data_IF_828116267789
#
_entry.id   IF_828116267789
#
_cell.length_a   1.000
_cell.length_b   1.000
_cell.length_c   1.000
_cell.angle_alpha   90.00
_cell.angle_beta   90.00
_cell.angle_gamma   90.00
#
_symmetry.space_group_name_H-M   'P 1'
#
loop_
_entity.id
_entity.type
_entity.pdbx_description
1 polymer ?
#
# COMPACT_ATOMS: atom_id res chain seq x y z
N UNK A 1 -22.28 31.02 34.17
CA UNK A 1 -22.60 30.59 32.90
C UNK A 1 -20.79 29.92 32.37
N UNK A 2 -20.63 28.97 32.77
CA UNK A 2 -18.81 28.37 32.69
C UNK A 2 -18.58 27.40 32.30
N UNK A 3 -18.07 27.49 30.85
CA UNK A 3 -16.91 25.81 30.62
C UNK A 3 -17.74 24.85 30.76
N UNK A 4 -18.47 24.05 29.43
CA UNK A 4 -17.97 22.86 28.55
C UNK A 4 -16.75 23.13 27.39
N UNK A 5 -15.80 22.63 27.81
CA UNK A 5 -14.24 22.50 26.71
C UNK A 5 -13.95 21.26 27.84
N UNK A 6 -13.85 20.26 27.60
CA UNK A 6 -13.34 19.44 28.06
C UNK A 6 -13.06 18.10 26.76
N UNK A 7 -12.60 18.89 26.24
CA UNK A 7 -10.93 17.57 26.15
C UNK A 7 -11.85 16.04 25.75
N UNK A 8 -12.29 15.50 24.27
CA UNK A 8 -11.80 14.64 23.70
C UNK A 8 -10.40 14.02 23.72
N UNK A 9 -9.73 13.55 24.73
CA UNK A 9 -8.23 13.15 24.87
C UNK A 9 -8.92 11.36 24.71
N UNK A 10 -8.81 11.55 23.25
CA UNK A 10 -8.74 9.89 22.95
C UNK A 10 -8.12 9.37 23.55
N UNK A 11 -8.28 8.42 24.37
CA UNK A 11 -7.33 7.22 25.19
C UNK A 11 -5.85 6.78 24.06
N UNK A 12 -5.58 6.78 23.26
CA UNK A 12 -4.85 5.69 22.48
C UNK A 12 -4.13 5.16 23.19
N UNK A 13 -4.25 3.57 22.80
CA UNK A 13 -3.93 2.26 23.68
C UNK A 13 -1.77 2.92 23.35
N UNK A 14 -1.19 2.74 24.68
CA UNK A 14 -0.09 2.58 24.70
C UNK A 14 0.89 2.17 23.54
N UNK A 15 0.32 0.75 23.22
CA UNK A 15 1.55 -0.19 22.25
C UNK A 15 0.71 0.48 20.86
N UNK A 16 -0.61 1.54 20.76
CA UNK A 16 -0.18 2.14 19.21
C UNK A 16 0.75 3.31 19.38
N UNK A 17 0.98 4.04 19.93
CA UNK A 17 2.20 5.32 20.02
C UNK A 17 3.77 4.57 20.73
N UNK A 18 3.67 2.80 20.88
CA UNK A 18 5.03 2.75 21.09
C UNK A 18 5.12 1.83 19.37
N UNK A 19 4.01 1.85 18.88
CA UNK A 19 4.06 1.21 17.67
C UNK A 19 4.96 2.58 16.42
N UNK A 20 4.53 3.35 16.82
CA UNK A 20 4.94 3.87 15.65
C UNK A 20 6.63 5.03 16.01
N UNK A 21 6.86 4.64 17.53
CA UNK A 21 8.04 4.97 17.85
C UNK A 21 8.91 4.44 17.16
N UNK A 22 8.38 2.72 17.55
CA UNK A 22 9.50 1.74 16.51
C UNK A 22 9.25 1.92 14.86
N UNK A 23 8.25 2.11 14.48
CA UNK A 23 8.55 2.94 13.37
C UNK A 23 8.95 4.05 12.69
N UNK A 24 9.41 4.33 13.75
CA UNK A 24 10.07 5.61 13.70
C UNK A 24 11.87 5.71 13.74
N UNK A 25 11.83 4.67 14.28
CA UNK A 25 13.51 4.37 14.82
C UNK A 25 14.19 3.02 13.43
N UNK A 26 12.86 3.01 12.50
CA UNK A 26 13.16 2.13 11.56
C UNK A 26 13.62 3.67 10.08
N UNK A 27 13.00 4.36 10.37
CA UNK A 27 13.14 5.77 9.04
C UNK A 27 14.22 6.11 9.50
N UNK A 28 14.59 7.02 10.87
CA UNK A 28 15.00 7.65 11.45
C UNK A 28 16.80 6.99 11.64
N UNK A 29 16.95 5.95 11.85
CA UNK A 29 18.54 4.88 11.59
C UNK A 29 18.27 4.21 9.69
N UNK A 30 17.51 4.79 8.92
CA UNK A 30 17.50 4.82 7.61
C UNK A 30 17.95 2.94 7.57
N UNK A 31 16.98 2.24 7.95
CA UNK A 31 17.29 1.08 7.91
C UNK A 31 16.47 0.39 7.32
N UNK A 32 17.10 -0.78 6.38
CA UNK A 32 16.67 -1.36 5.05
C UNK A 32 16.31 -2.58 5.78
N UNK A 33 15.14 -3.05 4.85
CA UNK A 33 14.62 -4.38 4.91
C UNK A 33 15.75 -5.51 4.64
N UNK A 34 15.39 -6.23 5.86
CA UNK A 34 16.11 -7.54 6.29
C UNK A 34 17.22 -6.81 7.37
N UNK A 35 16.98 -5.42 7.79
CA UNK A 35 18.06 -5.41 8.95
C UNK A 35 17.65 -5.39 10.41
N UNK A 36 18.45 -6.13 10.89
CA UNK A 36 18.08 -6.62 12.44
C UNK A 36 17.77 -5.34 13.20
N UNK A 37 16.09 -5.49 13.79
CA UNK A 37 15.61 -4.59 14.94
C UNK A 37 16.38 -4.75 16.49
N UNK A 38 16.39 -4.01 17.32
CA UNK A 38 16.62 -4.68 18.93
C UNK A 38 15.24 -5.33 19.06
N UNK A 39 15.62 -6.28 20.17
CA UNK A 39 15.05 -7.06 20.89
C UNK A 39 13.87 -6.40 21.49
N UNK A 40 12.26 -6.98 22.00
CA UNK A 40 11.60 -6.65 22.97
C UNK A 40 12.05 -6.28 23.90
N UNK A 41 13.31 -6.47 24.30
CA UNK A 41 13.64 -6.67 25.67
C UNK A 41 14.84 -4.73 25.23
N UNK A 42 15.45 -4.73 24.42
CA UNK A 42 15.99 -3.67 24.21
C UNK A 42 15.24 -2.36 24.18
N UNK A 43 14.02 -2.48 23.21
CA UNK A 43 13.22 -1.82 22.97
C UNK A 43 12.47 -1.49 23.96
N UNK A 44 12.07 -2.39 25.13
CA UNK A 44 11.40 -2.19 25.91
C UNK A 44 12.42 -0.89 26.90
N UNK A 45 13.23 -1.26 26.91
CA UNK A 45 14.55 -0.46 27.94
C UNK A 45 14.88 0.84 27.57
N UNK A 46 14.68 0.57 25.58
CA UNK A 46 15.31 2.36 25.47
C UNK A 46 13.70 3.14 25.34
N UNK A 47 12.69 2.70 25.29
CA UNK A 47 10.97 3.35 25.42
C UNK A 47 10.77 3.67 26.65
N UNK A 48 11.43 2.88 27.90
CA UNK A 48 10.88 3.32 28.68
C UNK A 48 9.59 2.77 29.15
N UNK A 49 9.16 1.44 28.27
CA UNK A 49 7.83 0.78 28.74
C UNK A 49 8.24 -0.66 28.49
N UNK A 50 6.65 -1.37 29.75
CA UNK A 50 6.82 -2.95 29.81
C UNK A 50 7.01 -3.61 28.72
N UNK A 51 7.75 -4.76 28.46
CA UNK A 51 8.06 -5.63 27.74
C UNK A 51 6.48 -6.06 27.03
N UNK A 52 5.50 -6.06 27.75
CA UNK A 52 4.26 -6.63 27.60
C UNK A 52 3.85 -5.50 26.01
N UNK A 53 3.68 -3.93 26.67
CA UNK A 53 3.51 -3.20 25.73
C UNK A 53 4.00 -3.26 24.21
N UNK A 54 5.44 -3.41 24.08
CA UNK A 54 6.16 -3.51 23.12
C UNK A 54 5.80 -4.83 22.37
N UNK A 55 5.97 -6.32 22.97
CA UNK A 55 5.06 -6.87 22.31
C UNK A 55 3.58 -7.07 21.56
N UNK A 56 2.72 -6.14 22.06
CA UNK A 56 1.35 -5.84 21.29
C UNK A 56 1.92 -4.87 20.28
N UNK A 57 2.44 -3.95 20.79
CA UNK A 57 3.14 -3.35 19.66
C UNK A 57 3.63 -3.45 18.64
N UNK A 58 4.56 -4.46 18.52
CA UNK A 58 5.25 -5.43 17.31
C UNK A 58 4.48 -6.55 17.03
N UNK A 59 3.26 -7.17 17.77
CA UNK A 59 2.15 -7.28 17.21
C UNK A 59 1.70 -6.49 15.68
N UNK A 60 1.57 -5.80 16.44
CA UNK A 60 0.85 -4.58 15.36
C UNK A 60 1.67 -3.93 14.49
N UNK A 61 2.98 -3.83 14.37
CA UNK A 61 3.95 -3.64 13.29
C UNK A 61 3.72 -5.02 12.25
N UNK A 62 4.38 -6.29 13.20
CA UNK A 62 3.55 -7.31 11.97
C UNK A 62 2.90 -8.02 11.49
N UNK A 63 1.62 -7.40 11.81
CA UNK A 63 0.33 -6.70 10.97
C UNK A 63 -0.36 -6.52 9.63
N UNK A 64 0.80 -4.91 10.06
CA UNK A 64 0.98 -4.11 9.12
C UNK A 64 2.22 -3.91 8.33
N UNK A 65 2.69 -5.27 8.16
CA UNK A 65 3.64 -6.07 7.33
C UNK A 65 4.92 -4.67 7.52
N UNK A 66 5.06 -4.44 8.73
CA UNK A 66 6.40 -3.41 8.45
C UNK A 66 7.38 -3.76 9.30
N UNK A 67 7.64 -5.25 9.93
CA UNK A 67 8.12 -5.96 10.57
C UNK A 67 8.16 -7.68 10.78
N UNK A 68 8.79 -8.20 10.52
CA UNK A 68 8.82 -9.37 10.90
C UNK A 68 9.27 -10.27 12.00
N UNK A 69 9.11 -11.42 12.45
CA UNK A 69 9.68 -12.31 13.80
C UNK A 69 10.07 -13.32 13.04
N UNK A 70 11.55 -13.71 13.25
CA UNK A 70 12.24 -14.57 12.49
C UNK A 70 12.96 -15.45 14.36
N UNK A 71 11.95 -16.93 14.52
CA UNK A 71 11.28 -17.89 15.54
C UNK A 71 13.39 -18.39 16.35
N UNK A 72 13.85 -17.53 17.41
CA UNK A 72 15.15 -17.28 17.97
C UNK A 72 16.04 -16.90 17.16
N UNK A 73 15.69 -15.89 16.51
CA UNK A 73 17.12 -14.65 15.41
C UNK A 73 16.39 -13.45 15.88
N UNK A 74 15.15 -13.17 16.28
CA UNK A 74 14.69 -11.68 16.92
C UNK A 74 13.84 -10.90 15.50
N UNK A 75 13.55 -9.91 15.93
CA UNK A 75 12.82 -8.97 15.34
C UNK A 75 13.81 -8.27 13.62
N UNK A 76 13.17 -8.18 12.78
CA UNK A 76 13.38 -7.62 11.64
C UNK A 76 12.77 -6.70 10.66
N UNK A 77 13.22 -5.61 10.54
CA UNK A 77 12.06 -4.50 9.11
C UNK A 77 12.31 -5.14 8.16
N UNK A 78 10.92 -5.92 7.75
CA UNK A 78 9.90 -5.77 6.99
C UNK A 78 9.93 -4.97 5.40
N UNK A 79 10.84 -5.49 4.56
CA UNK A 79 10.81 -5.18 3.96
C UNK A 79 10.00 -6.25 2.96
N UNK A 80 9.66 -6.62 2.12
CA UNK A 80 9.19 -7.82 1.66
C UNK A 80 9.81 -9.07 2.10
N UNK A 81 9.57 -10.30 2.83
CA UNK A 81 9.57 -11.14 3.62
C UNK A 81 10.77 -11.73 2.83
N UNK A 82 11.99 -11.94 3.40
CA UNK A 82 13.08 -13.14 2.56
C UNK A 82 12.29 -13.82 1.85
N UNK A 83 11.37 -15.03 2.55
CA UNK A 83 10.82 -15.72 1.55
C UNK A 83 10.03 -15.00 0.12
N UNK A 84 9.61 -13.86 0.55
CA UNK A 84 8.78 -12.92 -0.37
C UNK A 84 10.36 -12.50 -1.40
N UNK A 85 11.30 -12.27 -0.48
CA UNK A 85 12.23 -11.30 -1.60
C UNK A 85 12.89 -12.46 -2.34
N UNK A 86 12.92 -13.65 -1.59
CA UNK A 86 13.83 -15.32 -2.68
C UNK A 86 12.43 -15.66 -3.32
N UNK A 87 10.90 -15.43 -3.06
CA UNK A 87 9.98 -15.33 -4.17
C UNK A 87 9.58 -14.55 -5.15
N UNK A 88 10.40 -13.42 -4.94
CA UNK A 88 10.13 -12.31 -6.04
C UNK A 88 11.94 -11.83 -6.63
N UNK A 89 13.02 -12.89 -5.96
CA UNK A 89 14.14 -12.77 -7.09
C UNK A 89 14.08 -13.57 -8.52
N UNK A 90 12.58 -14.17 -8.62
CA UNK A 90 12.68 -14.61 -9.73
C UNK A 90 11.46 -14.61 -10.00
N UNK A 91 11.15 -12.66 -10.80
CA UNK A 91 9.36 -12.71 -10.60
C UNK A 91 9.07 -13.43 -12.34
N UNK A 92 8.75 -14.52 -11.88
CA UNK A 92 7.71 -15.01 -12.94
C UNK A 92 6.92 -14.20 -13.83
N UNK A 93 5.93 -14.15 -15.02
CA UNK A 93 5.10 -13.65 -15.77
C UNK A 93 3.97 -14.37 -15.58
N UNK A 94 3.93 -15.76 -14.66
CA UNK A 94 2.43 -16.67 -13.81
C UNK A 94 2.42 -15.85 -12.38
N UNK A 95 3.59 -15.30 -12.12
CA UNK A 95 3.43 -14.35 -10.47
C UNK A 95 2.12 -13.65 -10.62
N UNK A 96 2.76 -12.81 -11.73
CA UNK A 96 2.65 -11.03 -11.90
C UNK A 96 1.11 -11.49 -12.18
N UNK A 97 0.51 -12.79 -12.67
CA UNK A 97 -0.98 -13.24 -13.53
C UNK A 97 -1.29 -13.48 -12.15
N UNK A 98 -0.83 -14.02 -11.44
CA UNK A 98 -2.04 -14.38 -10.21
C UNK A 98 -2.09 -13.12 -8.91
N UNK A 99 -0.92 -12.86 -8.87
CA UNK A 99 -1.54 -11.07 -8.39
C UNK A 99 -1.99 -10.28 -9.06
N UNK A 100 -2.23 -9.76 -10.16
CA UNK A 100 -3.45 -9.38 -10.58
C UNK A 100 -5.22 -10.16 -10.97
N UNK A 101 -5.21 -11.76 -10.58
CA UNK A 101 -6.26 -12.08 -10.50
C UNK A 101 -6.91 -12.02 -8.61
N UNK A 102 -6.03 -11.94 -7.83
CA UNK A 102 -5.94 -11.23 -6.49
C UNK A 102 -6.30 -10.08 -6.51
N UNK A 103 -6.16 -9.16 -7.43
CA UNK A 103 -5.92 -7.56 -7.70
C UNK A 103 -7.84 -7.16 -7.81
N UNK A 104 -8.28 -8.16 -9.29
CA UNK A 104 -9.60 -8.19 -9.79
C UNK A 104 -10.32 -8.41 -8.70
N UNK A 105 -10.38 -9.88 -8.01
CA UNK A 105 -11.30 -10.23 -7.07
C UNK A 105 -11.42 -9.21 -6.16
N UNK A 106 -10.58 -8.49 -5.50
CA UNK A 106 -10.43 -7.38 -4.21
C UNK A 106 -10.97 -6.00 -4.90
N UNK A 107 -10.08 -5.47 -5.72
CA UNK A 107 -10.64 -4.16 -6.42
C UNK A 107 -11.61 -3.96 -6.50
N UNK A 108 -12.31 -4.57 -7.90
CA UNK A 108 -13.50 -4.77 -8.47
C UNK A 108 -14.51 -4.30 -7.47
N UNK A 109 -15.07 -5.36 -6.98
CA UNK A 109 -16.23 -5.10 -6.19
C UNK A 109 -16.04 -4.19 -4.79
N UNK A 110 -14.59 -3.63 -5.09
CA UNK A 110 -14.31 -2.03 -3.90
C UNK A 110 -15.13 -1.34 -4.46
N UNK A 111 -14.40 -0.99 -5.94
CA UNK A 111 -14.75 0.27 -7.32
C UNK A 111 -16.55 0.44 -6.68
N UNK A 112 -17.06 -0.99 -6.69
CA UNK A 112 -18.28 -0.72 -7.29
C UNK A 112 -18.74 -0.78 -5.62
N UNK A 113 -18.59 -0.88 -4.37
CA UNK A 113 -19.29 -0.32 -3.18
C UNK A 113 -18.59 0.96 -2.80
N UNK A 114 -17.24 1.54 -3.31
CA UNK A 114 -16.77 3.36 -3.25
C UNK A 114 -17.94 3.35 -3.91
N UNK A 115 -18.29 3.76 -4.87
CA UNK A 115 -19.56 4.17 -5.63
C UNK A 115 -20.48 4.56 -4.85
N UNK A 116 -21.29 3.25 -4.32
CA UNK A 116 -22.41 2.99 -3.73
C UNK A 116 -22.54 3.93 -2.55
N UNK A 117 -21.11 3.85 -1.76
CA UNK A 117 -20.94 4.45 0.21
C UNK A 117 -19.77 5.78 0.12
N UNK A 118 -19.42 6.11 -1.07
CA UNK A 118 -18.10 7.22 -0.68
C UNK A 118 -19.00 8.42 0.27
N UNK A 119 -18.33 9.29 1.02
CA UNK A 119 -18.95 10.30 1.38
C UNK A 119 -18.57 11.50 0.98
N UNK A 120 -18.84 12.70 1.33
CA UNK A 120 -18.61 14.06 0.50
C UNK A 120 -16.62 14.21 1.07
N UNK A 121 -16.56 13.68 2.23
CA UNK A 121 -15.31 14.23 2.79
C UNK A 121 -14.07 13.28 1.90
N UNK A 122 -14.53 12.24 1.79
CA UNK A 122 -13.70 10.95 1.00
C UNK A 122 -13.05 10.91 -0.46
N UNK A 123 -14.87 11.51 -1.07
CA UNK A 123 -14.35 11.96 -2.54
C UNK A 123 -13.23 13.39 -2.93
N UNK A 124 -13.39 14.09 -1.59
CA UNK A 124 -12.57 15.25 -1.88
C UNK A 124 -10.84 14.47 -1.62
N UNK A 125 -10.53 13.51 -0.88
CA UNK A 125 -9.43 12.80 -0.76
C UNK A 125 -8.79 11.73 -1.70
N UNK A 126 -10.23 11.23 -2.02
CA UNK A 126 -9.71 10.83 -3.88
C UNK A 126 -9.50 11.46 -4.70
N UNK A 127 -10.16 12.42 -5.02
CA UNK A 127 -9.98 13.80 -6.32
C UNK A 127 -8.34 14.33 -5.44
N UNK A 128 -8.06 14.80 -4.14
CA UNK A 128 -6.50 15.30 -3.93
C UNK A 128 -5.56 13.98 -4.44
N UNK A 129 -5.59 12.80 -4.60
CA UNK A 129 -5.03 11.25 -4.57
C UNK A 129 -4.59 11.87 -6.00
N UNK A 130 -5.96 11.82 -6.95
CA UNK A 130 -5.74 11.84 -8.32
C UNK A 130 -5.15 13.11 -9.22
N UNK A 131 -5.86 14.25 -8.29
CA UNK A 131 -4.86 15.25 -9.20
C UNK A 131 -3.08 15.46 -8.79
N UNK A 132 -2.95 14.58 -7.45
CA UNK A 132 -1.29 14.57 -6.92
C UNK A 132 -0.59 12.85 -8.02
N UNK A 133 -1.50 11.88 -8.52
CA UNK A 133 -1.29 11.26 -9.44
C UNK A 133 -0.85 11.92 -10.99
N UNK A 134 -1.93 12.74 -11.25
CA UNK A 134 -1.75 13.63 -12.52
C UNK A 134 0.06 14.82 -12.50
N UNK A 135 0.25 15.63 -11.55
CA UNK A 135 1.20 15.65 -10.97
C UNK A 135 2.46 15.73 -10.92
N UNK A 136 2.40 14.17 -10.41
CA UNK A 136 3.10 13.30 -11.11
C UNK A 136 3.85 12.73 -12.45
N UNK A 137 2.70 12.75 -12.92
CA UNK A 137 3.35 12.45 -14.42
C UNK A 137 3.76 14.03 -15.15
N UNK A 138 3.18 14.82 -15.03
CA UNK A 138 3.71 16.29 -15.37
C UNK A 138 5.13 16.50 -15.30
N UNK A 139 5.42 16.51 -13.67
CA UNK A 139 7.14 16.60 -13.13
C UNK A 139 8.00 15.47 -13.39
N UNK A 140 7.06 14.43 -13.86
CA UNK A 140 7.91 12.99 -14.77
C UNK A 140 8.76 12.89 -12.82
N UNK A 141 7.65 12.55 -12.17
CA UNK A 141 8.44 11.86 -10.78
C UNK A 141 7.78 10.12 -10.55
N UNK A 142 8.37 9.31 -10.84
CA UNK A 142 8.04 8.28 -10.86
C UNK A 142 7.56 7.57 -9.39
N UNK A 143 8.41 8.17 -8.47
CA UNK A 143 8.61 7.99 -7.09
C UNK A 143 6.47 8.08 -6.62
N UNK A 144 6.51 9.90 -6.69
CA UNK A 144 5.25 10.02 -6.84
C UNK A 144 4.33 9.81 -7.50
N UNK A 145 4.50 9.10 -8.29
CA UNK A 145 3.23 8.73 -9.22
C UNK A 145 3.22 7.16 -8.46
N UNK A 146 3.80 6.37 -8.01
CA UNK A 146 3.85 4.94 -7.12
C UNK A 146 3.21 5.12 -5.89
N UNK A 147 3.21 6.36 -5.09
CA UNK A 147 2.82 6.59 -3.83
C UNK A 147 0.91 7.01 -4.23
N UNK A 148 1.15 7.87 -5.19
CA UNK A 148 -0.06 8.33 -5.32
C UNK A 148 -1.30 7.56 -6.07
N UNK A 149 -0.86 6.62 -6.89
CA UNK A 149 -1.55 5.33 -6.78
C UNK A 149 -1.46 4.26 -6.34
N UNK A 150 -0.94 4.19 -5.04
CA UNK A 150 -1.25 3.56 -3.68
C UNK A 150 -2.17 4.34 -3.03
N UNK A 151 -1.99 5.54 -3.21
CA UNK A 151 -3.29 6.52 -2.15
C UNK A 151 -4.78 6.67 -2.97
N UNK A 152 -4.13 6.23 -4.11
CA UNK A 152 -5.87 6.43 -5.25
C UNK A 152 -6.86 4.83 -4.59
N UNK A 153 -5.97 3.60 -4.87
CA UNK A 153 -6.42 2.55 -4.18
C UNK A 153 -6.90 2.46 -3.04
N UNK A 154 -6.26 2.88 -2.07
CA UNK A 154 -6.53 3.08 -0.78
C UNK A 154 -7.93 4.01 -0.22
N UNK A 155 -7.75 5.08 -0.98
CA UNK A 155 -8.66 5.75 -0.81
C UNK A 155 -10.29 4.70 -1.16
N UNK A 156 -10.21 4.40 -2.49
CA UNK A 156 -10.99 3.91 -3.18
C UNK A 156 -11.44 2.61 -2.00
N UNK A 157 -10.54 2.13 -1.53
CA UNK A 157 -11.08 0.89 -0.20
C UNK A 157 -11.71 1.11 0.66
N UNK A 158 -10.79 2.20 1.36
CA UNK A 158 -11.38 3.09 2.47
C UNK A 158 -13.22 3.06 2.18
N UNK A 159 -13.45 3.96 1.39
CA UNK A 159 -14.74 3.98 0.70
C UNK A 159 -15.70 3.25 0.88
N UNK A 160 -15.09 1.64 0.61
CA UNK A 160 -16.27 0.72 0.86
C UNK A 160 -16.68 0.85 2.32
N UNK A 161 -16.06 1.53 3.58
CA UNK A 161 -16.41 1.02 4.73
C UNK A 161 -16.73 -0.02 5.29
N UNK A 162 -15.62 -1.40 4.60
CA UNK A 162 -15.54 -2.34 4.61
C UNK A 162 -14.06 -2.21 5.44
N UNK A 163 -13.67 -2.29 6.74
CA UNK A 163 -12.64 -2.67 7.13
C UNK A 163 -11.60 -3.70 6.68
N UNK A 164 -11.97 -4.78 6.48
CA UNK A 164 -11.36 -5.88 5.88
C UNK A 164 -11.11 -6.04 4.63
N UNK A 165 -12.10 -5.83 3.40
CA UNK A 165 -11.81 -5.45 2.28
C UNK A 165 -10.87 -4.27 2.16
N UNK A 166 -10.58 -3.47 3.28
CA UNK A 166 -10.00 -2.36 3.30
C UNK A 166 -8.08 -2.36 3.39
N UNK A 167 -8.58 -3.72 4.67
CA UNK A 167 -7.08 -4.12 4.87
C UNK A 167 -6.47 -5.15 4.19
N UNK A 168 -7.37 -5.78 3.53
CA UNK A 168 -6.71 -6.57 2.48
C UNK A 168 -5.92 -6.08 1.36
N UNK A 169 -6.67 -5.33 0.73
CA UNK A 169 -6.32 -4.44 -0.69
C UNK A 169 -5.25 -3.65 -0.02
N UNK A 170 -5.13 -2.94 1.35
CA UNK A 170 -3.77 -2.22 1.81
C UNK A 170 -2.47 -2.86 1.81
N UNK A 171 -2.83 -3.94 2.68
CA UNK A 171 -2.14 -5.25 3.25
C UNK A 171 -1.19 -5.78 1.44
N UNK A 172 -2.26 -6.24 0.60
CA UNK A 172 -1.52 -6.43 -0.75
C UNK A 172 -0.85 -5.62 -1.06
N UNK A 173 -1.37 -4.32 -1.65
CA UNK A 173 -0.87 -3.02 -2.02
C UNK A 173 0.72 -2.67 -1.38
N UNK A 174 0.90 -3.02 -0.33
CA UNK A 174 2.11 -2.78 0.97
C UNK A 174 3.12 -4.11 0.21
N UNK A 175 3.00 -5.14 0.13
CA UNK A 175 3.63 -6.80 -0.42
C UNK A 175 4.09 -6.38 -2.13
N UNK A 176 3.06 -5.46 -2.53
CA UNK A 176 3.65 -5.25 -4.00
C UNK A 176 4.58 -4.13 -4.33
N UNK A 177 5.43 -3.56 -3.39
CA UNK A 177 6.33 -2.41 -3.97
C UNK A 177 7.07 -3.17 -4.95
N UNK A 178 7.47 -4.16 -5.61
CA UNK A 178 7.93 -4.62 -5.83
C UNK A 178 7.97 -4.57 -7.97
N UNK A 179 6.41 -4.53 -7.58
CA UNK A 179 5.58 -4.76 -9.11
C UNK A 179 5.73 -3.14 -9.52
N UNK A 180 6.15 -2.23 -8.72
CA UNK A 180 6.21 -0.89 -8.38
C UNK A 180 7.66 -0.47 -9.38
N UNK A 181 8.93 -1.01 -8.38
CA UNK A 181 9.93 -1.34 -9.14
C UNK A 181 9.95 -2.00 -10.30
N UNK A 182 9.70 -3.05 -10.86
CA UNK A 182 9.59 -3.46 -12.43
C UNK A 182 8.69 -2.44 -13.16
N UNK A 183 7.55 -1.83 -12.43
CA UNK A 183 6.68 -0.74 -13.18
C UNK A 183 7.58 0.66 -13.63
N UNK A 184 8.92 0.63 -12.66
CA UNK A 184 10.03 1.70 -12.88
C UNK A 184 10.46 1.99 -14.65
N UNK A 185 10.29 1.01 -15.07
CA UNK A 185 10.69 0.71 -16.38
C UNK A 185 9.43 1.36 -17.52
N UNK A 186 7.96 1.71 -16.68
CA UNK A 186 7.09 2.30 -17.78
C UNK A 186 7.49 3.36 -18.26
N UNK A 187 7.05 3.66 -19.49
CA UNK A 187 7.13 4.88 -20.52
C UNK A 187 6.36 5.87 -19.75
N UNK A 188 6.41 7.07 -19.81
CA UNK A 188 5.63 8.30 -19.95
C UNK A 188 4.29 7.78 -20.58
N UNK A 189 3.94 7.44 -21.69
CA UNK A 189 2.62 7.41 -22.22
C UNK A 189 1.97 6.20 -21.48
N UNK A 190 2.24 5.12 -20.77
CA UNK A 190 1.70 4.55 -20.07
C UNK A 190 1.39 4.78 -18.56
N UNK A 191 2.55 5.56 -18.15
CA UNK A 191 1.70 6.61 -16.52
C UNK A 191 0.47 7.46 -17.29
N UNK A 192 0.93 8.07 -18.09
CA UNK A 192 0.01 9.03 -19.17
C UNK A 192 -1.84 8.32 -19.01
N UNK A 193 -1.45 6.97 -19.58
CA UNK A 193 -2.75 6.46 -19.71
C UNK A 193 -3.52 6.09 -18.72
N UNK A 194 -2.71 4.77 -17.57
CA UNK A 194 -3.44 5.21 -15.91
C UNK A 194 -3.52 6.38 -15.20
N UNK A 195 -3.26 7.94 -16.05
CA UNK A 195 -4.05 9.30 -14.99
C UNK A 195 -5.13 9.53 -15.58
N UNK A 196 -5.44 8.96 -16.97
CA UNK A 196 -6.60 9.06 -17.29
C UNK A 196 -7.48 7.95 -16.85
N UNK A 197 -7.05 6.74 -17.02
CA UNK A 197 -8.12 5.29 -16.10
C UNK A 197 -8.27 5.81 -14.67
N UNK A 198 -7.46 6.41 -13.65
CA UNK A 198 -8.14 6.94 -12.68
C UNK A 198 -8.95 8.00 -12.69
N UNK A 199 -9.22 9.22 -13.87
CA UNK A 199 -10.00 10.27 -13.56
C UNK A 199 -11.14 9.27 -14.01
N UNK A 200 -10.97 8.37 -14.77
CA UNK A 200 -12.71 7.67 -15.39
C UNK A 200 -13.25 6.65 -14.00
N UNK A 201 -12.31 6.41 -13.10
CA UNK A 201 -12.87 5.33 -12.30
C UNK A 201 -13.67 6.78 -11.06
N UNK A 202 -11.96 7.82 -10.84
CA UNK A 202 -12.82 8.95 -10.31
C UNK A 202 -14.42 9.33 -10.74
N UNK A 203 -14.42 9.67 -11.65
CA UNK A 203 -15.85 10.37 -12.65
C UNK A 203 -16.86 9.16 -11.90
N UNK A 204 -16.66 7.79 -12.40
CA UNK A 204 -17.99 6.90 -12.21
C UNK A 204 -18.11 6.77 -10.72
N UNK A 205 -17.29 6.46 -9.48
CA UNK A 205 -17.33 7.18 -8.22
C UNK A 205 -18.27 8.35 -7.63
N UNK A 206 -17.53 9.16 -8.46
CA UNK A 206 -18.48 10.79 -7.87
C UNK A 206 -19.94 10.54 -8.36
N UNK A 207 -20.05 9.66 -9.67
CA UNK A 207 -21.49 10.16 -10.42
C UNK A 207 -22.65 9.16 -9.57
N UNK A 208 -21.89 8.36 -8.50
CA UNK A 208 -22.74 6.86 -8.12
C UNK A 208 -23.05 5.78 -8.92
N UNK A 209 -21.93 5.61 -9.94
CA UNK A 209 -22.30 4.58 -10.81
C UNK A 209 -21.93 3.29 -10.64
N UNK A 210 -22.10 2.20 -9.85
CA UNK A 210 -21.31 1.20 -9.18
C UNK A 210 -21.02 0.30 -10.68
N UNK A 211 -21.56 0.10 -11.63
CA UNK A 211 -21.58 -0.94 -12.68
C UNK A 211 -20.09 0.18 -13.16
N UNK A 212 -20.08 1.53 -13.73
CA UNK A 212 -19.28 2.39 -14.05
C UNK A 212 -18.27 2.13 -13.67
N UNK A 213 -18.10 2.31 -12.07
CA UNK A 213 -16.73 2.47 -11.43
C UNK A 213 -16.58 0.64 -11.35
N UNK A 214 -16.61 -0.28 -11.36
CA UNK A 214 -16.45 -1.77 -11.25
C UNK A 214 -16.16 -1.82 -12.87
N UNK A 215 -16.15 -1.45 -13.88
CA UNK A 215 -15.87 -1.80 -15.25
C UNK A 215 -14.66 -0.54 -15.44
N UNK A 216 -14.31 0.36 -15.36
CA UNK A 216 -13.51 1.55 -15.14
C UNK A 216 -11.86 0.38 -14.37
N UNK A 217 -12.32 0.59 -13.10
CA UNK A 217 -11.25 -1.02 -12.69
C UNK A 217 -10.86 -1.96 -12.91
N UNK A 218 -11.60 -2.72 -13.91
CA UNK A 218 -11.19 -3.89 -14.78
C UNK A 218 -10.09 -3.14 -15.63
N UNK A 219 -10.95 -2.43 -16.60
CA UNK A 219 -9.48 -2.22 -17.73
C UNK A 219 -8.08 -1.02 -17.27
N UNK A 220 -8.53 -1.04 -15.80
CA UNK A 220 -7.49 -0.28 -15.40
C UNK A 220 -6.44 -1.04 -14.89
N UNK A 221 -7.34 -2.26 -14.36
CA UNK A 221 -6.33 -3.67 -13.92
C UNK A 221 -6.03 -4.19 -14.86
N UNK A 222 -6.64 -4.85 -15.88
CA UNK A 222 -6.12 -5.51 -17.01
C UNK A 222 -5.04 -4.84 -18.03
N UNK A 223 -5.40 -3.29 -18.29
CA UNK A 223 -3.82 -3.20 -18.86
C UNK A 223 -2.57 -2.76 -17.99
N UNK A 224 -2.84 -2.88 -16.69
CA UNK A 224 -1.83 -3.03 -15.65
C UNK A 224 -1.10 -4.23 -15.83
N UNK A 225 -1.72 -4.96 -15.31
CA UNK A 225 -1.14 -6.68 -16.25
C UNK A 225 -0.06 -6.75 -17.21
N UNK A 226 -1.14 -6.36 -18.60
CA UNK A 226 -0.18 -6.98 -19.68
C UNK A 226 0.88 -5.65 -19.51
N UNK A 227 0.56 -4.39 -19.60
CA UNK A 227 2.42 -3.79 -19.42
C UNK A 227 3.27 -4.39 -17.98
N UNK A 228 2.84 -4.82 -17.20
CA UNK A 228 4.20 -5.69 -15.51
C UNK A 228 3.92 -6.80 -16.31
N UNK A 229 3.23 -7.77 -16.74
CA UNK A 229 4.10 -8.86 -18.17
C UNK A 229 5.10 -8.73 -19.08
N UNK A 230 4.51 -7.93 -19.93
CA UNK A 230 5.60 -7.09 -21.16
C UNK A 230 7.18 -6.79 -20.19
N UNK A 231 7.14 -5.90 -18.86
CA UNK A 231 8.43 -6.14 -18.59
C UNK A 231 9.02 -6.82 -17.94
N UNK A 232 8.24 -7.46 -17.51
CA UNK A 232 9.28 -8.80 -16.77
C UNK A 232 9.52 -9.90 -17.93
N UNK A 233 8.93 -10.06 -18.76
CA UNK A 233 9.88 -10.53 -20.11
C UNK A 233 10.89 -10.11 -20.55
N UNK A 234 10.78 -8.90 -20.63
CA UNK A 234 11.36 -7.80 -21.58
C UNK A 234 13.15 -7.88 -20.83
N UNK A 235 12.88 -7.73 -18.91
CA UNK A 235 14.13 -8.10 -18.03
C UNK A 235 14.54 -9.78 -17.86
N UNK A 236 13.81 -10.42 -18.13
CA UNK A 236 14.44 -11.56 -18.22
C UNK A 236 14.66 -12.24 -19.55
N UNK A 237 14.65 -11.56 -20.63
CA UNK A 237 15.21 -11.57 -22.18
C UNK A 237 16.84 -11.08 -21.91
N UNK A 238 16.37 -9.97 -21.22
CA UNK A 238 18.47 -9.10 -21.10
C UNK A 238 19.29 -9.56 -20.16
N UNK A 239 18.50 -9.93 -18.88
CA UNK A 239 19.21 -10.72 -18.45
C UNK A 239 20.25 -12.31 -18.64
N UNK A 240 19.47 -12.79 -19.56
CA UNK A 240 19.84 -14.09 -20.26
C UNK A 240 21.30 -14.38 -20.90
N UNK A 241 21.33 -12.75 -21.58
CA UNK A 241 22.75 -12.56 -22.15
C UNK A 241 24.05 -12.31 -21.38
N UNK A 242 24.49 -12.76 -19.83
CA UNK A 242 25.41 -12.72 -19.42
C UNK A 242 25.95 -14.11 -18.92
#
# INVERSE_FOLDING_TARGET
MSSIRSAENEHRPAYETIAEKIAALITDNSLKPGDRLPTEHELSEQLGVSRTVVREAVKVLVATGQVYTRRGSGLYVAGTSPQIADFFAVVDPEQVSSLYEYRLILELPAARLAAERITPHELHALRDAVTFNQHSVEVQDRHQFGESDAAIHRAIAEATHNPFLTSAIVHMRNTQHWVFEIAAGRTQDVLQTYVKQHLTILAAIQEGEPDAAEQAMHVHLEQALLHSREEVLRRVSAGGEK
#
